data_IF_941182415260
#
_entry.id   IF_941182415260
#
_cell.length_a   1.000
_cell.length_b   1.000
_cell.length_c   1.000
_cell.angle_alpha   90.00
_cell.angle_beta   90.00
_cell.angle_gamma   90.00
#
_symmetry.space_group_name_H-M   'P 1'
#
loop_
_entity.id
_entity.type
_entity.pdbx_description
1 polymer ?
#
# COMPACT_ATOMS: atom_id res chain seq x y z
N UNK A 1 20.58 19.36 3.71
CA UNK A 1 20.34 19.26 5.34
C UNK A 1 21.23 17.60 5.57
N UNK A 2 22.07 17.94 6.89
CA UNK A 2 22.91 16.86 7.10
C UNK A 2 22.17 16.06 7.73
N UNK A 3 22.03 14.82 7.65
CA UNK A 3 21.65 13.68 8.61
C UNK A 3 23.46 12.83 8.47
N UNK A 4 23.20 12.42 9.44
CA UNK A 4 23.69 10.58 9.38
C UNK A 4 22.66 9.59 9.01
N UNK A 5 21.45 9.77 9.44
CA UNK A 5 20.61 8.46 9.01
C UNK A 5 20.18 8.84 7.63
N UNK A 6 20.21 7.93 6.66
CA UNK A 6 19.39 7.45 6.08
C UNK A 6 18.02 6.73 6.51
N UNK A 7 16.80 6.89 5.82
CA UNK A 7 15.59 6.34 5.91
C UNK A 7 15.53 5.37 4.28
N UNK A 8 15.17 4.30 4.50
CA UNK A 8 14.09 3.22 3.52
C UNK A 8 12.95 3.00 3.73
N UNK A 9 11.70 3.19 3.55
CA UNK A 9 10.24 3.10 3.70
C UNK A 9 9.88 1.95 2.46
N UNK A 10 8.98 1.50 3.17
CA UNK A 10 7.90 0.61 1.63
C UNK A 10 6.84 0.80 2.91
N UNK A 11 5.84 0.83 1.53
CA UNK A 11 4.34 0.93 2.43
C UNK A 11 3.81 -0.15 1.29
N UNK A 12 2.49 -1.00 2.83
CA UNK A 12 1.66 -2.03 1.88
C UNK A 12 0.48 -1.49 2.79
N UNK A 13 -0.65 -2.12 1.92
CA UNK A 13 -2.00 -1.65 2.39
C UNK A 13 -2.65 -2.15 3.61
N UNK A 14 -1.75 -2.70 4.91
CA UNK A 14 -1.75 -2.75 6.19
C UNK A 14 -0.87 -2.28 7.28
N UNK A 15 0.13 -1.22 6.42
CA UNK A 15 1.24 -0.96 7.19
C UNK A 15 2.72 -0.44 6.29
N UNK A 16 3.43 0.42 6.91
CA UNK A 16 4.35 0.72 6.85
C UNK A 16 5.59 0.46 7.45
N UNK A 17 6.73 0.10 6.83
CA UNK A 17 8.21 0.06 7.78
C UNK A 17 9.00 0.88 7.25
N UNK A 18 9.97 1.59 7.89
CA UNK A 18 10.66 2.18 7.85
C UNK A 18 12.05 1.65 8.53
N UNK A 19 13.18 1.57 7.45
CA UNK A 19 14.70 1.26 7.69
C UNK A 19 15.59 2.19 8.08
N UNK A 20 16.19 2.21 9.14
CA UNK A 20 17.15 3.66 9.42
C UNK A 20 18.28 3.02 9.56
N UNK A 21 19.21 3.98 8.50
CA UNK A 21 20.48 3.43 8.38
C UNK A 21 21.61 4.65 8.97
N UNK A 22 23.06 4.14 9.62
CA UNK A 22 24.27 5.43 9.75
C UNK A 22 24.86 5.00 8.29
N UNK A 23 25.07 6.69 7.88
CA UNK A 23 25.17 5.99 6.14
C UNK A 23 26.90 6.33 6.12
N UNK A 24 27.48 6.50 7.43
CA UNK A 24 28.97 6.58 7.16
C UNK A 24 29.09 4.58 7.38
N UNK A 25 28.61 4.12 8.02
CA UNK A 25 29.16 2.79 8.41
C UNK A 25 28.17 1.58 7.60
N UNK A 26 26.87 1.98 7.61
CA UNK A 26 25.82 0.99 6.97
C UNK A 26 25.09 0.20 8.08
N UNK A 27 25.51 0.91 9.21
CA UNK A 27 24.98 0.12 10.66
C UNK A 27 23.42 0.21 10.31
N UNK A 28 22.69 -0.31 11.23
CA UNK A 28 21.21 0.34 11.96
C UNK A 28 21.21 1.25 12.77
N UNK A 29 20.37 1.97 12.55
CA UNK A 29 20.21 3.19 13.58
C UNK A 29 19.34 2.82 14.23
N UNK A 30 19.35 2.20 15.49
CA UNK A 30 18.27 1.98 16.69
C UNK A 30 17.86 3.10 17.20
N UNK A 31 16.79 3.41 18.50
CA UNK A 31 16.02 4.38 19.25
C UNK A 31 15.96 5.78 18.26
N UNK A 32 15.79 5.68 16.83
CA UNK A 32 15.48 6.99 16.39
C UNK A 32 14.06 7.01 16.54
N UNK A 33 13.33 7.93 16.49
CA UNK A 33 12.01 8.37 16.62
C UNK A 33 11.19 8.59 15.62
N UNK A 34 10.85 7.71 14.89
CA UNK A 34 9.67 8.01 13.33
C UNK A 34 8.67 8.41 13.75
N UNK A 35 8.31 9.88 13.22
CA UNK A 35 6.82 10.32 13.05
C UNK A 35 6.28 9.80 11.82
N UNK A 36 5.16 9.01 11.42
CA UNK A 36 4.50 8.65 10.66
C UNK A 36 3.25 9.79 10.18
N UNK A 37 3.52 10.42 9.15
CA UNK A 37 2.32 11.72 8.72
C UNK A 37 1.57 11.32 7.26
N UNK A 38 0.58 10.92 7.64
CA UNK A 38 -0.97 10.78 6.06
C UNK A 38 -1.05 12.13 5.70
N UNK A 39 -0.91 12.00 4.38
CA UNK A 39 -1.08 13.66 3.53
C UNK A 39 -2.25 14.35 4.39
N UNK A 40 -3.91 13.55 4.45
CA UNK A 40 -4.95 14.15 4.71
C UNK A 40 -5.29 13.67 6.39
N UNK A 41 -4.87 13.27 7.33
CA UNK A 41 -4.65 12.43 8.27
C UNK A 41 -3.74 13.07 9.54
N UNK A 42 -3.21 13.59 9.06
CA UNK A 42 -1.75 14.61 9.97
C UNK A 42 -0.98 13.52 10.57
N UNK A 43 -0.42 13.01 11.74
CA UNK A 43 0.09 12.21 12.24
C UNK A 43 -0.56 11.02 13.03
N UNK A 44 -0.17 9.73 12.11
CA UNK A 44 -0.46 8.63 12.62
C UNK A 44 -0.07 7.90 13.18
N UNK A 45 0.92 8.32 14.04
CA UNK A 45 1.64 7.41 14.70
C UNK A 45 3.31 8.38 14.89
N UNK A 46 3.86 8.00 16.03
CA UNK A 46 5.37 7.97 16.61
C UNK A 46 6.13 6.71 16.72
N UNK A 47 6.96 5.87 16.04
CA UNK A 47 7.97 4.66 16.34
C UNK A 47 8.91 5.04 16.49
N UNK A 48 9.57 4.35 17.55
CA UNK A 48 10.96 4.54 17.43
C UNK A 48 11.67 2.68 17.01
N UNK A 49 12.83 3.14 16.30
CA UNK A 49 13.27 2.33 14.98
C UNK A 49 14.01 1.08 16.39
N UNK A 50 13.73 0.23 16.37
CA UNK A 50 14.07 -1.16 17.23
C UNK A 50 15.61 -1.31 16.86
N UNK A 51 16.54 -2.31 17.40
CA UNK A 51 18.12 -2.60 17.05
C UNK A 51 18.05 -3.11 15.43
N UNK A 52 17.54 -3.35 15.30
CA UNK A 52 17.68 -3.51 13.67
C UNK A 52 17.64 -2.31 12.89
N UNK A 53 17.39 -1.38 13.77
CA UNK A 53 16.89 -0.01 13.02
C UNK A 53 15.47 0.18 11.93
N UNK A 54 14.70 -0.58 12.59
CA UNK A 54 13.52 -0.97 12.05
C UNK A 54 11.87 -0.16 12.78
N UNK A 55 11.49 0.52 12.32
CA UNK A 55 9.91 1.09 12.47
C UNK A 55 9.08 0.95 12.02
N UNK A 56 7.95 -0.01 12.55
CA UNK A 56 7.09 -0.38 11.46
C UNK A 56 5.51 0.33 12.27
N UNK A 57 4.40 0.56 11.34
CA UNK A 57 3.53 1.14 12.00
C UNK A 57 2.07 -0.03 11.12
N UNK A 58 0.72 0.36 11.83
CA UNK A 58 -0.38 -0.28 11.20
C UNK A 58 -0.81 0.57 10.59
N UNK A 59 -1.19 1.03 9.62
CA UNK A 59 -2.02 1.70 8.92
C UNK A 59 -3.49 0.96 8.81
N UNK A 60 -4.26 2.12 8.79
CA UNK A 60 -5.81 1.92 8.02
C UNK A 60 -5.58 1.53 6.45
N UNK A 61 -6.93 0.66 5.99
CA UNK A 61 -7.20 0.81 4.78
C UNK A 61 -7.33 1.67 4.14
N UNK A 62 -6.46 1.74 3.21
CA UNK A 62 -7.00 2.82 1.85
C UNK A 62 -6.57 4.19 2.56
N UNK A 63 -5.26 4.31 2.82
CA UNK A 63 -4.43 5.32 3.52
C UNK A 63 -4.00 6.06 2.44
N UNK A 64 -3.88 7.36 2.54
CA UNK A 64 -3.28 8.08 1.52
C UNK A 64 -1.47 8.36 1.90
N UNK A 65 -0.74 8.99 0.61
CA UNK A 65 0.73 9.20 1.06
C UNK A 65 1.00 9.31 2.41
N UNK A 66 2.15 8.74 2.29
CA UNK A 66 2.63 8.10 3.58
C UNK A 66 3.87 9.48 4.14
N UNK A 67 4.47 10.19 4.74
CA UNK A 67 5.69 11.06 4.93
C UNK A 67 6.26 10.50 6.64
N UNK A 68 7.34 9.81 6.45
CA UNK A 68 8.17 9.04 7.37
C UNK A 68 8.83 10.40 7.89
N UNK A 69 9.03 10.97 8.98
CA UNK A 69 10.25 11.63 9.55
C UNK A 69 10.85 11.63 11.38
N UNK A 70 11.91 12.05 11.19
CA UNK A 70 12.72 12.03 12.61
C UNK A 70 13.05 13.39 12.44
N UNK A 71 12.65 14.28 13.74
CA UNK A 71 13.60 15.82 13.98
C UNK A 71 14.76 15.62 14.95
N UNK A 72 15.14 14.67 15.38
CA UNK A 72 16.85 13.95 15.62
C UNK A 72 17.03 12.84 15.67
N UNK A 73 18.15 12.88 14.67
CA UNK A 73 18.49 13.46 13.97
C UNK A 73 17.49 13.53 12.94
N UNK A 74 17.28 15.05 12.30
CA UNK A 74 16.30 15.15 11.27
C UNK A 74 16.66 14.50 10.10
N UNK A 75 15.74 14.04 9.76
CA UNK A 75 15.54 12.75 8.28
C UNK A 75 13.94 13.04 7.59
N UNK A 76 14.14 12.54 6.76
CA UNK A 76 12.86 12.25 5.94
C UNK A 76 12.76 11.63 4.64
N UNK A 77 11.51 10.54 4.59
CA UNK A 77 10.98 10.33 3.52
C UNK A 77 9.80 10.39 3.18
N UNK A 78 9.15 9.96 1.98
CA UNK A 78 7.91 9.46 1.34
C UNK A 78 7.93 8.43 0.57
N UNK A 79 6.66 7.92 0.29
CA UNK A 79 6.42 6.98 -0.30
C UNK A 79 6.49 7.11 -1.77
N UNK A 80 6.29 8.37 -2.10
CA UNK A 80 6.36 8.54 -3.32
C UNK A 80 7.96 9.30 -3.78
N UNK A 81 8.36 9.30 -2.80
CA UNK A 81 10.27 9.51 -3.17
C UNK A 81 11.06 8.47 -3.61
N UNK A 82 10.94 7.67 -4.87
CA UNK A 82 11.56 6.42 -5.40
C UNK A 82 11.80 6.48 -6.82
N UNK A 83 11.91 7.45 -7.43
CA UNK A 83 12.13 7.21 -8.88
C UNK A 83 13.02 6.37 -9.98
N UNK A 84 12.72 5.37 -9.92
CA UNK A 84 13.89 4.74 -10.78
C UNK A 84 13.86 3.24 -9.52
N UNK A 85 12.63 3.11 -8.52
CA UNK A 85 12.66 2.10 -7.33
C UNK A 85 11.30 1.48 -7.82
N UNK A 86 10.57 2.35 -8.41
CA UNK A 86 9.23 1.35 -8.35
C UNK A 86 9.22 0.24 -9.09
N UNK A 87 8.04 -0.77 -8.62
CA UNK A 87 7.93 -1.95 -9.67
C UNK A 87 8.27 -2.08 -10.86
N UNK A 88 7.69 -1.22 -11.89
CA UNK A 88 7.75 -1.14 -12.75
C UNK A 88 9.35 -1.18 -13.51
N UNK A 89 10.38 -0.62 -12.79
CA UNK A 89 11.46 0.00 -12.99
C UNK A 89 12.33 -1.54 -12.94
N UNK A 90 11.84 -2.70 -12.35
CA UNK A 90 12.19 -3.78 -12.19
C UNK A 90 11.28 -5.00 -13.39
N UNK A 91 10.44 -4.79 -13.48
CA UNK A 91 9.74 -5.09 -14.46
C UNK A 91 8.41 -5.90 -13.68
N UNK A 92 8.06 -5.30 -12.86
CA UNK A 92 6.83 -5.99 -12.02
C UNK A 92 5.54 -4.70 -12.27
N UNK A 93 4.60 -5.25 -12.87
CA UNK A 93 3.24 -4.64 -12.10
C UNK A 93 3.18 -3.65 -10.36
N UNK A 94 3.22 -2.83 -10.51
CA UNK A 94 2.82 -2.61 -8.58
C UNK A 94 1.47 -2.96 -8.17
N UNK A 95 1.18 -3.39 -6.99
CA UNK A 95 0.41 -4.41 -6.94
C UNK A 95 -1.39 -3.30 -6.48
N UNK A 96 -1.81 -4.40 -7.66
CA UNK A 96 -3.46 -3.66 -7.25
C UNK A 96 -3.55 -4.12 -5.76
N UNK A 97 -4.30 -2.70 -5.29
CA UNK A 97 -5.15 -3.01 -4.05
C UNK A 97 -5.61 -4.43 -3.85
N UNK A 98 -5.03 -4.95 -2.26
CA UNK A 98 -6.03 -6.16 -2.15
C UNK A 98 -7.42 -5.74 -1.65
N UNK A 99 -7.53 -6.61 -2.85
CA UNK A 99 -9.71 -6.66 -2.76
C UNK A 99 -9.96 -8.16 -1.95
N UNK A 100 -10.48 -7.82 -1.29
CA UNK A 100 -11.50 -8.79 -0.26
C UNK A 100 -12.34 -10.11 -1.12
N UNK A 101 -12.70 -9.17 -2.52
CA UNK A 101 -13.75 -9.86 -3.40
C UNK A 101 -13.30 -9.16 -5.13
N UNK A 102 -13.39 -10.70 -5.68
CA UNK A 102 -13.16 -10.03 -7.33
C UNK A 102 -14.66 -10.03 -7.72
N UNK A 103 -15.19 -9.68 -8.69
CA UNK A 103 -16.35 -9.47 -9.31
C UNK A 103 -15.81 -9.60 -10.83
N UNK A 104 -16.16 -10.59 -11.69
CA UNK A 104 -16.42 -10.79 -13.29
C UNK A 104 -17.71 -10.84 -13.64
N UNK A 105 -18.07 -9.59 -14.42
CA UNK A 105 -19.33 -9.97 -14.77
C UNK A 105 -18.99 -9.57 -16.54
N UNK A 106 -20.08 -10.36 -16.93
CA UNK A 106 -20.02 -10.33 -19.07
C UNK A 106 -21.43 -10.97 -19.06
N UNK A 107 -21.44 -10.55 -20.88
CA UNK A 107 -22.86 -10.22 -21.17
C UNK A 107 -22.78 -11.65 -22.17
N UNK A 108 -24.08 -12.11 -22.29
CA UNK A 108 -24.09 -13.13 -23.14
C UNK A 108 -23.03 -12.80 -24.88
N UNK A 109 -23.59 -11.38 -24.99
CA UNK A 109 -22.81 -11.02 -26.36
C UNK A 109 -22.07 -9.67 -26.21
N UNK A 110 -21.08 -9.50 -27.06
CA UNK A 110 -20.11 -8.23 -26.84
C UNK A 110 -20.80 -6.86 -27.71
N UNK A 111 -21.96 -6.88 -28.44
CA UNK A 111 -22.66 -6.02 -28.44
C UNK A 111 -24.16 -6.11 -28.64
N UNK A 112 -24.88 -4.97 -28.37
CA UNK A 112 -26.05 -4.58 -28.34
C UNK A 112 -26.56 -3.59 -29.08
N UNK A 113 -27.86 -3.59 -30.22
CA UNK A 113 -28.94 -2.90 -30.58
C UNK A 113 -29.48 -1.96 -29.59
N UNK A 114 -30.61 -0.58 -29.71
CA UNK A 114 -31.85 -0.37 -29.03
C UNK A 114 -32.65 -1.24 -29.11
N UNK A 115 -32.98 -0.94 -27.78
CA UNK A 115 -34.23 -2.40 -27.92
C UNK A 115 -34.10 -3.34 -27.81
N UNK A 116 -32.55 -4.19 -27.21
CA UNK A 116 -32.31 -4.90 -27.02
C UNK A 116 -32.23 -5.55 -25.45
N UNK A 117 -32.65 -6.64 -24.84
CA UNK A 117 -32.74 -6.93 -23.62
C UNK A 117 -31.24 -7.30 -23.22
N UNK A 118 -30.60 -6.89 -22.35
CA UNK A 118 -29.24 -7.36 -21.93
C UNK A 118 -29.16 -8.07 -21.08
N UNK A 119 -28.87 -9.40 -21.03
CA UNK A 119 -27.99 -10.43 -20.55
C UNK A 119 -26.91 -10.60 -19.56
N UNK A 120 -26.77 -10.30 -18.20
CA UNK A 120 -25.93 -9.98 -17.31
C UNK A 120 -25.32 -11.65 -16.78
N UNK A 121 -24.58 -11.50 -16.77
CA UNK A 121 -23.77 -12.77 -15.79
C UNK A 121 -22.92 -12.45 -14.78
N UNK A 122 -22.55 -12.83 -13.40
CA UNK A 122 -21.85 -12.36 -12.63
C UNK A 122 -21.18 -13.10 -11.85
N UNK A 123 -20.11 -13.74 -11.56
CA UNK A 123 -19.34 -14.24 -10.68
C UNK A 123 -18.55 -13.73 -9.74
N UNK A 124 -18.69 -14.24 -8.55
CA UNK A 124 -18.34 -13.17 -7.17
C UNK A 124 -17.08 -14.39 -6.62
N UNK A 125 -16.03 -14.02 -6.19
CA UNK A 125 -14.98 -14.96 -5.82
C UNK A 125 -14.32 -13.95 -4.29
N UNK A 126 -14.21 -14.73 -3.21
CA UNK A 126 -13.45 -14.10 -2.29
C UNK A 126 -11.63 -14.47 -2.68
N UNK A 127 -11.19 -13.15 -2.43
CA UNK A 127 -9.40 -13.04 -3.07
C UNK A 127 -8.87 -13.41 -1.82
N UNK A 128 -7.85 -14.82 -1.66
CA UNK A 128 -7.24 -14.90 -0.36
C UNK A 128 -5.72 -14.54 -1.44
N UNK A 129 -5.12 -13.90 -1.28
CA UNK A 129 -3.93 -13.22 -2.04
C UNK A 129 -3.57 -13.81 -3.34
N UNK A 130 -4.36 -14.01 -4.47
CA UNK A 130 -4.39 -14.38 -5.52
C UNK A 130 -5.38 -15.62 -5.75
N UNK A 131 -5.69 -16.09 -4.32
CA UNK A 131 -6.26 -17.26 -4.79
C UNK A 131 -7.88 -17.45 -4.40
N UNK A 132 -8.82 -17.55 -5.79
CA UNK A 132 -9.97 -16.94 -5.65
C UNK A 132 -10.80 -18.13 -5.63
N UNK A 133 -10.99 -18.20 -3.78
CA UNK A 133 -12.27 -19.26 -3.41
C UNK A 133 -14.06 -18.62 -3.62
N UNK A 134 -14.25 -19.66 -3.53
CA UNK A 134 -16.29 -19.29 -3.27
C UNK A 134 -15.83 -18.76 -1.48
N UNK A 135 -16.61 -17.75 -1.94
CA UNK A 135 -16.72 -16.83 -0.91
C UNK A 135 -18.26 -17.03 -0.50
N UNK A 136 -18.44 -16.28 1.38
CA UNK A 136 -19.96 -16.29 2.00
C UNK A 136 -20.95 -15.53 0.90
N UNK A 137 -20.60 -14.51 0.24
CA UNK A 137 -21.42 -14.01 -0.41
C UNK A 137 -22.47 -14.73 -1.71
N UNK A 138 -23.74 -14.91 -1.09
CA UNK A 138 -24.54 -15.57 -1.76
C UNK A 138 -25.36 -14.56 -2.52
N UNK A 139 -25.65 -13.43 -2.42
CA UNK A 139 -26.17 -12.03 -3.19
C UNK A 139 -25.68 -11.17 -3.17
N UNK A 140 -25.95 -10.44 -4.55
CA UNK A 140 -25.21 -8.91 -4.59
C UNK A 140 -26.07 -8.03 -5.36
N UNK A 141 -25.84 -6.51 -5.32
CA UNK A 141 -26.92 -5.47 -6.17
C UNK A 141 -25.87 -5.29 -6.93
N UNK A 142 -26.36 -4.98 -8.02
CA UNK A 142 -25.87 -4.31 -9.14
C UNK A 142 -26.75 -3.17 -9.57
N UNK A 143 -26.27 -2.06 -9.59
CA UNK A 143 -26.53 -0.52 -10.15
C UNK A 143 -26.29 -0.06 -11.17
N UNK A 144 -27.16 0.05 -12.22
CA UNK A 144 -26.41 0.32 -14.05
C UNK A 144 -27.14 1.56 -13.99
#
# INVERSE_FOLDING_TARGET
MLSHVNLTMKVAPAGVLVWAVDMATGDPAPAVPITFHEQDHGVVGVVDTNQDGVARLRLRHNHQSIIAFSEGPFTAIADGWGRGLGPEDFGVMGGLPRREFRAYLYTDRAIYRPGQTVHLKGVIRADDDGWLRLGEVTETHIVV
#
